data_IF_004572072909
#
_entry.id   IF_004572072909
#
_cell.length_a   1.000
_cell.length_b   1.000
_cell.length_c   1.000
_cell.angle_alpha   90.00
_cell.angle_beta   90.00
_cell.angle_gamma   90.00
#
_symmetry.space_group_name_H-M   'P 1'
#
loop_
_entity.id
_entity.type
_entity.pdbx_description
1 polymer ?
#
# COMPACT_ATOMS: atom_id res chain seq x y z
N UNK A 1 -20.71 4.73 2.67
CA UNK A 1 -20.40 3.56 2.15
C UNK A 1 -19.26 3.00 2.82
N UNK A 2 -19.25 1.64 3.72
CA UNK A 2 -18.22 1.11 4.16
C UNK A 2 -17.35 1.29 2.91
N UNK A 3 -16.12 1.97 3.16
CA UNK A 3 -14.89 1.48 2.60
C UNK A 3 -14.52 -0.31 2.53
N UNK A 4 -14.60 -0.94 3.19
CA UNK A 4 -14.22 -2.46 3.33
C UNK A 4 -15.38 -3.39 2.51
N UNK A 5 -16.51 -2.59 1.79
CA UNK A 5 -17.54 -3.09 1.06
C UNK A 5 -16.46 -2.91 -0.29
N UNK A 6 -15.85 -2.00 -0.45
CA UNK A 6 -15.64 -1.63 -1.69
C UNK A 6 -14.75 -2.79 -2.64
N UNK A 7 -14.76 -3.43 -3.26
CA UNK A 7 -14.04 -4.16 -4.57
C UNK A 7 -12.56 -4.06 -5.13
N UNK A 8 -11.83 -2.64 -4.34
CA UNK A 8 -10.59 -2.55 -3.81
C UNK A 8 -10.22 -2.91 -2.22
N UNK A 9 -10.57 -3.53 -1.56
CA UNK A 9 -10.09 -3.50 -0.35
C UNK A 9 -10.22 -5.34 -0.58
N UNK A 10 -9.39 -5.75 0.43
CA UNK A 10 -7.95 -5.12 0.57
C UNK A 10 -6.92 -5.07 0.00
N UNK A 11 -6.65 -5.44 -1.49
CA UNK A 11 -5.56 -5.27 -2.10
C UNK A 11 -5.10 -3.53 -2.60
N UNK A 12 -6.36 -3.59 -3.18
CA UNK A 12 -5.82 -1.85 -4.06
C UNK A 12 -5.18 -0.86 -2.98
N UNK A 13 -6.14 -0.76 -1.51
CA UNK A 13 -5.88 -0.09 -0.50
C UNK A 13 -4.68 0.14 -0.04
N UNK A 14 -4.21 -1.81 0.05
CA UNK A 14 -2.99 -2.00 0.81
C UNK A 14 -1.89 -1.17 -0.22
N UNK A 15 -2.18 -1.60 -1.73
CA UNK A 15 -0.98 -1.08 -2.71
C UNK A 15 -0.79 0.64 -2.37
N UNK A 16 -1.85 1.38 -2.49
CA UNK A 16 -1.97 2.81 -2.35
C UNK A 16 -1.12 2.90 -1.19
N UNK A 17 -1.80 1.82 0.28
CA UNK A 17 -0.34 2.64 1.34
C UNK A 17 0.68 2.98 1.25
N UNK A 18 1.27 1.40 0.63
CA UNK A 18 2.34 2.16 -0.05
C UNK A 18 3.15 3.06 -0.68
N UNK A 19 2.28 2.95 -1.93
CA UNK A 19 2.57 4.11 -3.48
C UNK A 19 2.49 5.46 -2.47
N UNK A 20 2.05 5.99 -1.06
CA UNK A 20 2.18 6.81 -0.24
C UNK A 20 3.11 7.47 0.45
N UNK A 21 3.43 6.20 0.96
CA UNK A 21 4.13 6.16 2.24
C UNK A 21 6.12 5.84 1.57
N UNK A 22 5.93 4.96 0.52
CA UNK A 22 7.43 4.70 -0.34
C UNK A 22 7.70 6.37 -0.97
N UNK A 23 8.31 6.97 -0.24
CA UNK A 23 9.14 8.74 -0.88
C UNK A 23 9.48 7.93 -1.93
N UNK A 24 9.13 9.05 -3.15
CA UNK A 24 9.52 9.03 -4.25
C UNK A 24 10.50 9.90 -4.79
N UNK A 25 11.18 10.90 -3.99
CA UNK A 25 12.07 12.29 -3.92
C UNK A 25 13.35 11.38 -4.09
N UNK A 26 13.72 11.70 -4.80
CA UNK A 26 15.59 10.96 -5.18
C UNK A 26 16.75 12.12 -4.73
N UNK A 27 17.25 11.77 -3.85
CA UNK A 27 18.12 13.37 -3.33
C UNK A 27 19.64 13.25 -4.73
N UNK A 28 19.76 12.29 -5.23
CA UNK A 28 20.78 12.04 -5.93
C UNK A 28 20.64 12.90 -7.61
N UNK A 29 19.26 12.73 -7.44
CA UNK A 29 18.52 13.55 -9.16
C UNK A 29 17.87 14.98 -8.83
N UNK A 30 17.74 15.33 -7.49
CA UNK A 30 16.84 16.29 -6.90
C UNK A 30 15.81 16.29 -7.33
N UNK A 31 14.90 15.14 -7.35
CA UNK A 31 13.38 15.59 -8.08
C UNK A 31 12.52 14.08 -7.53
N UNK A 32 11.14 14.25 -7.54
CA UNK A 32 10.75 13.01 -7.68
C UNK A 32 10.73 12.03 -8.29
N UNK A 33 10.59 10.79 -8.24
CA UNK A 33 11.30 9.87 -9.37
C UNK A 33 9.58 9.11 -9.21
N UNK A 34 9.55 7.72 -10.22
CA UNK A 34 8.30 7.60 -10.40
C UNK A 34 8.06 6.75 -9.01
N UNK A 35 7.23 6.78 -8.37
CA UNK A 35 7.05 6.14 -7.50
C UNK A 35 6.30 4.40 -7.78
N UNK A 36 6.58 3.61 -7.20
CA UNK A 36 6.31 2.52 -7.09
C UNK A 36 5.12 1.76 -7.76
N UNK A 37 5.27 1.18 -9.12
CA UNK A 37 3.63 0.96 -9.23
C UNK A 37 2.47 0.01 -8.67
N UNK A 38 1.56 -0.39 -8.90
CA UNK A 38 0.71 -0.71 -7.56
C UNK A 38 1.27 -2.61 -8.14
N UNK A 39 1.73 -2.85 -9.59
CA UNK A 39 2.09 -4.52 -9.53
C UNK A 39 3.50 -4.76 -8.72
N UNK A 40 4.31 -3.59 -8.72
CA UNK A 40 5.47 -3.38 -7.31
C UNK A 40 5.19 -3.66 -5.97
N UNK A 41 3.82 -2.66 -6.06
CA UNK A 41 3.37 -2.30 -3.96
C UNK A 41 2.89 -3.82 -3.73
N UNK A 42 2.15 -4.52 -4.89
CA UNK A 42 1.71 -6.07 -4.78
C UNK A 42 3.13 -7.32 -4.42
N UNK A 43 3.70 -7.32 -5.24
CA UNK A 43 5.06 -7.73 -4.79
C UNK A 43 5.67 -7.50 -3.82
N UNK A 44 5.79 -6.29 -3.00
CA UNK A 44 6.30 -6.38 -2.09
C UNK A 44 5.77 -6.74 -0.62
N UNK A 45 4.08 -6.42 -1.12
CA UNK A 45 2.91 -7.04 -0.13
C UNK A 45 3.39 -8.95 0.55
N UNK A 46 3.07 -8.89 -0.48
CA UNK A 46 3.93 -10.46 -0.77
C UNK A 46 4.92 -10.91 0.02
N UNK A 47 6.25 -10.54 -0.21
CA UNK A 47 7.25 -10.77 -0.43
C UNK A 47 7.38 -10.16 1.53
N UNK A 48 6.95 -9.23 2.02
CA UNK A 48 6.96 -9.05 3.88
C UNK A 48 6.05 -9.75 4.08
N UNK A 49 4.97 -10.68 3.95
CA UNK A 49 4.00 -11.49 4.18
C UNK A 49 4.92 -12.87 4.12
N UNK A 50 5.45 -12.75 3.29
CA UNK A 50 6.18 -14.29 3.58
C UNK A 50 7.52 -14.14 4.46
N UNK A 51 8.24 -12.93 4.24
CA UNK A 51 9.16 -12.62 5.40
C UNK A 51 9.14 -12.90 7.05
N UNK A 52 7.76 -12.25 7.06
CA UNK A 52 7.09 -12.31 8.94
C UNK A 52 6.23 -13.75 9.42
N UNK A 53 5.83 -14.46 8.17
CA UNK A 53 5.09 -15.54 8.32
C UNK A 53 3.70 -15.09 8.68
N UNK A 54 3.32 -14.04 7.83
CA UNK A 54 2.08 -13.63 7.93
C UNK A 54 0.98 -13.92 6.42
N UNK A 55 -0.38 -14.53 6.42
CA UNK A 55 -1.00 -14.62 5.15
C UNK A 55 -0.73 -13.66 4.72
N UNK A 56 -0.36 -13.04 3.50
CA UNK A 56 -0.65 -12.08 2.10
C UNK A 56 -2.53 -11.11 2.13
N UNK A 57 -2.92 -11.90 2.25
CA UNK A 57 -4.10 -10.99 2.93
C UNK A 57 -4.12 -10.46 4.26
N UNK A 58 -3.85 -11.18 5.16
CA UNK A 58 -4.25 -10.27 6.43
C UNK A 58 -3.43 -9.07 6.19
N UNK A 59 -1.87 -9.46 6.01
CA UNK A 59 -1.05 -8.10 5.61
C UNK A 59 -1.62 -6.94 4.87
N UNK A 60 -1.97 -7.34 4.03
CA UNK A 60 -3.42 -6.33 2.78
C UNK A 60 -4.41 -5.72 3.66
N UNK A 61 -5.04 -6.51 4.54
CA UNK A 61 -6.26 -5.92 5.57
C UNK A 61 -5.46 -5.02 6.10
N UNK A 62 -4.34 -4.89 6.98
CA UNK A 62 -3.77 -3.99 7.80
C UNK A 62 -3.06 -2.52 7.35
N UNK A 63 -2.91 -3.30 5.84
CA UNK A 63 -2.22 -1.70 5.23
C UNK A 63 -3.57 -0.82 4.44
N UNK A 64 -4.78 -1.59 4.32
CA UNK A 64 -5.76 -0.72 3.92
C UNK A 64 -6.49 -0.31 5.50
N UNK A 65 -6.18 -1.44 6.10
CA UNK A 65 -7.31 -0.36 7.02
C UNK A 65 -6.39 0.72 7.51
N UNK A 66 -4.97 0.63 7.44
CA UNK A 66 -4.30 2.03 7.99
C UNK A 66 -4.63 3.38 7.19
N UNK A 67 -4.46 2.74 5.62
CA UNK A 67 -4.76 3.56 4.73
C UNK A 67 -5.90 4.76 4.68
N UNK A 68 -7.50 3.48 5.24
CA UNK A 68 -8.70 4.52 5.61
C UNK A 68 -8.39 5.10 6.21
N UNK A 69 -7.92 4.84 7.41
CA UNK A 69 -7.98 5.32 8.82
C UNK A 69 -7.40 6.59 8.91
N UNK A 70 -5.86 6.71 7.95
CA UNK A 70 -5.30 8.08 7.30
C UNK A 70 -5.58 8.85 6.53
N UNK A 71 -6.80 9.08 5.94
CA UNK A 71 -7.46 9.68 5.43
C UNK A 71 -8.82 10.31 5.64
N UNK A 72 -8.79 11.06 6.66
CA UNK A 72 -10.05 11.49 6.79
C UNK A 72 -10.39 12.39 5.62
N UNK A 73 -11.75 11.93 5.10
CA UNK A 73 -12.62 12.27 4.20
C UNK A 73 -12.00 13.44 3.13
N UNK A 74 -11.36 13.62 1.77
CA UNK A 74 -11.31 14.15 0.89
C UNK A 74 -12.74 14.99 0.43
#
# INVERSE_FOLDING_TARGET
MDSKQSPRYPYTYACDYLRVKVDDYSEEVGMRVTTISRSQASQAIGAVAEAIGMPKEDLARKLADAFLSASPGG
#
